data_IF_685638711997
#
_entry.id   IF_685638711997
#
_cell.length_a   1.000
_cell.length_b   1.000
_cell.length_c   1.000
_cell.angle_alpha   90.00
_cell.angle_beta   90.00
_cell.angle_gamma   90.00
#
_symmetry.space_group_name_H-M   'P 1'
#
loop_
_entity.id
_entity.type
_entity.pdbx_description
1 polymer ?
#
# COMPACT_ATOMS: atom_id res chain seq x y z
N UNK A 1 -22.23 10.42 -17.11
CA UNK A 1 -20.62 9.76 -17.19
C UNK A 1 -20.49 9.09 -16.28
N UNK A 2 -20.37 7.36 -16.49
CA UNK A 2 -20.19 6.49 -14.87
C UNK A 2 -18.69 6.36 -15.02
N UNK A 3 -18.12 6.98 -14.51
CA UNK A 3 -16.93 7.00 -14.19
C UNK A 3 -17.05 5.69 -12.82
N UNK A 4 -17.16 4.39 -13.36
CA UNK A 4 -16.96 3.18 -12.57
C UNK A 4 -15.47 3.56 -12.18
N UNK A 5 -14.78 3.84 -11.10
CA UNK A 5 -13.52 3.22 -10.29
C UNK A 5 -12.81 2.23 -10.92
N UNK A 6 -12.25 2.14 -11.90
CA UNK A 6 -11.39 1.18 -12.44
C UNK A 6 -10.42 0.55 -11.94
N UNK A 7 -10.59 -0.74 -11.37
CA UNK A 7 -9.47 -1.45 -10.49
C UNK A 7 -7.92 -1.41 -11.31
N UNK A 8 -7.22 -0.91 -10.40
CA UNK A 8 -5.96 -1.01 -11.21
C UNK A 8 -5.28 -2.08 -12.05
N UNK A 9 -5.26 -1.85 -13.00
CA UNK A 9 -4.78 -3.23 -13.69
C UNK A 9 -3.70 -4.13 -13.68
N UNK A 10 -3.84 -5.21 -13.52
CA UNK A 10 -2.78 -6.34 -12.84
C UNK A 10 -1.53 -6.15 -13.41
N UNK A 11 -0.92 -5.66 -14.45
CA UNK A 11 0.59 -5.19 -14.69
C UNK A 11 0.62 -3.91 -14.06
N UNK A 12 0.05 -3.02 -13.31
CA UNK A 12 0.24 -1.84 -12.92
C UNK A 12 0.51 -2.53 -11.33
N UNK A 13 -0.27 -3.28 -11.07
CA UNK A 13 -0.28 -3.62 -9.45
C UNK A 13 1.46 -4.80 -9.63
N UNK A 14 1.61 -5.21 -10.30
CA UNK A 14 2.63 -6.30 -10.34
C UNK A 14 3.86 -5.34 -10.10
N UNK A 15 3.51 -4.49 -11.03
CA UNK A 15 4.95 -3.34 -10.94
C UNK A 15 5.03 -3.01 -10.14
N UNK A 16 4.20 -2.13 -9.19
CA UNK A 16 4.20 -1.88 -7.86
C UNK A 16 4.93 -2.86 -7.03
N UNK A 17 4.36 -3.87 -6.82
CA UNK A 17 4.24 -4.72 -5.99
C UNK A 17 6.25 -5.04 -5.94
N UNK A 18 6.39 -5.01 -6.64
CA UNK A 18 8.02 -5.39 -7.39
C UNK A 18 8.85 -4.02 -6.84
N UNK A 19 8.46 -3.10 -7.22
CA UNK A 19 9.38 -1.84 -6.58
C UNK A 19 9.06 -1.80 -5.19
N UNK A 20 8.16 -1.80 -4.52
CA UNK A 20 7.49 -2.13 -2.60
C UNK A 20 8.74 -3.15 -2.95
N UNK A 21 9.23 -4.24 -3.06
CA UNK A 21 9.59 -5.32 -2.87
C UNK A 21 11.39 -4.72 -3.15
N UNK A 22 11.63 -3.60 -3.52
CA UNK A 22 13.09 -2.99 -3.42
C UNK A 22 13.71 -2.28 -2.60
N UNK A 23 12.23 -1.53 -1.48
CA UNK A 23 12.04 -0.63 -0.84
C UNK A 23 12.65 -1.52 0.85
N UNK A 24 13.51 -1.12 1.39
CA UNK A 24 14.06 -2.40 2.66
C UNK A 24 13.27 -1.51 3.75
N UNK A 25 12.21 -0.39 3.94
CA UNK A 25 11.30 0.11 4.71
C UNK A 25 9.89 -0.85 4.89
N UNK A 26 9.59 -1.23 3.68
CA UNK A 26 8.46 -2.44 3.39
C UNK A 26 9.31 -4.30 2.82
N UNK A 27 9.77 -4.34 4.00
CA UNK A 27 10.33 -5.68 4.06
C UNK A 27 9.35 -6.21 3.57
N UNK A 28 9.73 -7.53 2.63
CA UNK A 28 8.82 -8.08 1.49
C UNK A 28 7.33 -8.99 2.30
N UNK A 29 6.96 -8.73 1.73
CA UNK A 29 5.12 -9.42 2.10
C UNK A 29 4.98 -9.00 4.16
N UNK A 30 3.60 -8.86 3.74
CA UNK A 30 2.22 -8.90 2.59
C UNK A 30 2.25 -7.34 2.11
N UNK A 31 2.32 -7.46 0.77
CA UNK A 31 1.56 -6.41 0.11
C UNK A 31 0.61 -6.65 -0.55
N UNK A 32 -0.50 -6.14 -0.80
CA UNK A 32 -2.00 -6.73 -1.45
C UNK A 32 -2.73 -5.85 -2.01
N UNK A 33 -3.79 -5.79 -3.14
CA UNK A 33 -4.91 -5.46 -3.31
C UNK A 33 -6.02 -5.89 -2.77
N UNK A 34 -7.00 -4.93 -2.14
CA UNK A 34 -8.14 -5.17 -1.83
C UNK A 34 -9.34 -4.14 -2.61
N UNK A 35 -10.47 -4.45 -2.89
CA UNK A 35 -11.42 -4.11 -3.81
C UNK A 35 -10.84 -3.28 -4.94
N UNK A 36 -9.70 -3.50 -5.43
CA UNK A 36 -9.05 -2.99 -6.86
C UNK A 36 -8.12 -1.68 -6.49
N UNK A 37 -8.76 -0.79 -5.83
CA UNK A 37 -8.14 0.47 -5.55
C UNK A 37 -7.86 0.79 -4.31
N UNK A 38 -7.12 -0.05 -3.28
CA UNK A 38 -7.07 0.26 -2.11
C UNK A 38 -5.38 -0.91 -1.99
N UNK A 39 -4.43 -0.32 -1.98
CA UNK A 39 -3.02 -0.54 -1.64
C UNK A 39 -2.30 -1.02 -0.15
N UNK A 40 -2.54 -2.02 0.65
CA UNK A 40 -2.64 -2.69 1.51
C UNK A 40 -0.67 -2.85 1.42
N UNK A 41 0.09 -2.29 2.40
CA UNK A 41 1.74 -2.86 2.55
C UNK A 41 1.93 -2.83 4.11
N UNK A 42 2.45 -4.57 4.26
CA UNK A 42 3.42 -4.35 5.67
C UNK A 42 4.28 -3.61 5.92
N UNK A 43 4.67 -3.10 7.12
CA UNK A 43 5.73 -2.01 7.38
C UNK A 43 6.04 -2.84 9.19
N UNK A 44 7.60 -2.47 9.54
CA UNK A 44 7.40 -2.43 10.89
C UNK A 44 7.74 -1.32 11.85
N UNK A 45 6.28 -1.66 12.74
CA UNK A 45 6.04 -0.41 13.40
C UNK A 45 7.28 0.17 14.61
N UNK A 46 7.85 1.11 14.48
CA UNK A 46 9.17 1.63 15.22
C UNK A 46 8.36 2.77 16.56
N UNK A 47 6.78 2.27 16.26
CA UNK A 47 6.05 3.50 17.64
C UNK A 47 5.42 4.75 17.15
N UNK A 48 5.51 4.85 15.60
CA UNK A 48 5.00 6.35 15.43
C UNK A 48 3.97 5.37 14.00
N UNK A 49 2.82 6.74 13.67
CA UNK A 49 2.11 6.87 12.83
C UNK A 49 2.75 7.19 11.32
N UNK A 50 2.45 5.95 10.47
CA UNK A 50 3.17 5.54 9.36
C UNK A 50 2.53 6.38 8.04
N UNK A 51 1.92 7.43 8.51
CA UNK A 51 0.95 7.76 7.24
C UNK A 51 1.82 8.44 6.27
N UNK A 52 2.86 9.17 6.60
CA UNK A 52 4.02 9.20 5.53
C UNK A 52 5.14 8.14 4.85
N UNK A 53 4.91 7.01 5.11
CA UNK A 53 4.81 5.88 4.55
C UNK A 53 3.97 5.77 3.17
N UNK A 54 3.22 6.11 3.88
CA UNK A 54 1.67 5.65 2.61
C UNK A 54 1.43 6.87 1.46
N UNK A 55 2.15 8.13 1.85
CA UNK A 55 2.30 8.79 1.36
C UNK A 55 3.23 8.80 0.13
N UNK A 56 4.41 8.37 0.55
CA UNK A 56 5.78 8.06 -0.56
C UNK A 56 5.08 6.99 -1.32
N UNK A 57 4.33 6.11 -0.77
CA UNK A 57 3.56 5.09 -2.02
C UNK A 57 2.93 5.27 -3.05
N UNK A 58 1.82 6.77 -2.53
CA UNK A 58 1.22 7.43 -3.34
C UNK A 58 2.23 8.37 -4.19
N UNK A 59 3.19 8.58 -4.03
CA UNK A 59 4.36 9.31 -5.42
C UNK A 59 4.31 8.01 -6.27
N UNK A 60 4.99 6.56 -5.41
CA UNK A 60 5.31 5.99 -6.43
C UNK A 60 3.63 5.63 -7.59
N UNK A 61 2.99 5.32 -6.74
CA UNK A 61 1.37 4.90 -7.97
C UNK A 61 0.98 6.36 -8.84
N UNK A 62 1.53 7.52 -8.46
CA UNK A 62 1.84 8.90 -8.67
C UNK A 62 2.32 8.27 -10.21
N UNK A 63 3.79 8.47 -10.19
CA UNK A 63 4.15 8.36 -11.30
C UNK A 63 3.96 6.72 -12.26
N UNK A 64 3.40 5.77 -11.74
CA UNK A 64 3.05 5.34 -13.06
C UNK A 64 0.82 5.45 -13.67
N UNK A 65 0.82 6.69 -13.14
CA UNK A 65 -0.64 7.23 -13.51
C UNK A 65 -2.01 6.70 -13.21
N UNK A 66 -1.43 6.11 -11.79
CA UNK A 66 -2.40 5.81 -10.31
C UNK A 66 -2.96 6.59 -9.26
N UNK A 67 -4.13 7.61 -9.50
CA UNK A 67 -4.58 8.73 -9.06
C UNK A 67 -5.60 8.72 -8.14
N UNK A 68 -5.90 7.36 -8.29
CA UNK A 68 -7.78 6.94 -7.47
C UNK A 68 -7.70 5.88 -6.88
N UNK A 69 -6.38 5.64 -5.64
CA UNK A 69 -6.05 4.48 -5.20
C UNK A 69 -5.93 5.03 -3.69
N UNK A 70 -6.22 4.45 -2.59
CA UNK A 70 -5.69 4.74 -1.58
C UNK A 70 -4.34 3.49 -0.84
N UNK A 71 -3.64 4.06 -0.19
CA UNK A 71 -2.72 3.37 0.74
C UNK A 71 -2.70 3.18 1.90
N UNK A 72 -2.91 1.68 2.23
CA UNK A 72 -2.60 1.64 3.95
C UNK A 72 -1.56 0.88 4.28
N UNK A 73 -1.00 1.20 5.63
CA UNK A 73 0.00 0.81 6.11
C UNK A 73 -0.31 -0.30 7.41
N UNK A 74 -0.35 -1.40 7.63
CA UNK A 74 0.29 -2.60 9.27
C UNK A 74 0.80 -2.79 9.07
N UNK A 75 0.81 -2.92 10.47
CA UNK A 75 1.89 -3.38 11.22
C UNK A 75 2.03 -5.04 11.21
N UNK A 76 3.37 -5.05 10.48
CA UNK A 76 3.95 -6.57 9.64
C UNK A 76 3.95 -7.48 11.08
N UNK A 77 4.59 -6.95 12.33
CA UNK A 77 4.87 -7.53 13.26
C UNK A 77 3.45 -8.19 14.00
N UNK A 78 2.88 -7.31 13.90
CA UNK A 78 1.35 -8.28 14.60
C UNK A 78 0.26 -9.01 13.53
N UNK A 79 0.76 -8.88 12.36
CA UNK A 79 0.29 -9.79 11.26
C UNK A 79 0.99 -10.92 11.70
N UNK A 80 2.22 -11.06 11.40
CA UNK A 80 3.28 -11.99 11.91
C UNK A 80 3.20 -12.97 13.17
N UNK A 81 2.83 -12.53 14.43
CA UNK A 81 2.73 -13.02 15.84
C UNK A 81 1.48 -13.53 15.84
N UNK A 82 0.19 -12.63 15.46
CA UNK A 82 -0.95 -12.55 16.32
C UNK A 82 -2.27 -12.53 15.36
N UNK A 83 -1.90 -12.33 14.16
CA UNK A 83 -2.61 -12.34 13.07
C UNK A 83 -3.78 -11.38 13.18
N UNK A 84 -3.02 -10.32 13.72
CA UNK A 84 -3.91 -9.07 13.80
C UNK A 84 -3.32 -7.55 13.00
N UNK A 85 -4.39 -7.67 12.34
CA UNK A 85 -4.01 -6.17 11.11
C UNK A 85 -4.36 -5.19 11.28
N UNK A 86 -3.48 -4.79 12.19
CA UNK A 86 -3.17 -3.28 12.99
C UNK A 86 -2.49 -2.08 11.94
N UNK A 87 -3.86 -1.55 11.22
CA UNK A 87 -3.61 -0.19 10.87
C UNK A 87 -2.57 0.81 11.64
N UNK A 88 -1.57 1.31 10.91
CA UNK A 88 -0.70 2.22 11.81
C UNK A 88 -0.24 3.43 10.73
N UNK A 89 -0.93 3.25 9.54
CA UNK A 89 -1.03 4.61 8.87
C UNK A 89 -2.04 4.41 7.25
N UNK A 90 -2.31 5.47 6.74
CA UNK A 90 -3.22 5.04 5.38
C UNK A 90 -2.56 6.74 5.02
N UNK A 91 -3.04 6.47 3.16
CA UNK A 91 -2.83 7.89 2.43
C UNK A 91 -3.81 7.78 1.71
N UNK A 92 -5.02 8.79 0.81
CA UNK A 92 -5.28 8.69 -0.24
C UNK A 92 -4.45 9.55 -1.49
N UNK A 93 -4.65 8.78 -2.56
CA UNK A 93 -3.62 8.77 -3.81
C UNK A 93 -4.56 9.82 -4.25
N UNK A 94 -5.32 11.01 -3.89
CA UNK A 94 -6.29 11.74 -4.86
C UNK A 94 -5.23 13.32 -5.64
#
# INVERSE_FOLDING_TARGET
MNQKEEAVPDPARAALEQQLMQDPRFPARPVWWHEGTVLAVGMINDGGVKDKAAEDVCQLLHQQGLNNTSVEVYDLLKIQQDDDWNLIGKASCR
#
